data_IF_597752672864
#
_entry.id   IF_597752672864
#
_cell.length_a   1.000
_cell.length_b   1.000
_cell.length_c   1.000
_cell.angle_alpha   90.00
_cell.angle_beta   90.00
_cell.angle_gamma   90.00
#
_symmetry.space_group_name_H-M   'P 1'
#
loop_
_entity.id
_entity.type
_entity.pdbx_description
1 polymer ?
#
# COMPACT_ATOMS: atom_id res chain seq x y z
N UNK A 1 18.54 -2.85 4.47
CA UNK A 1 18.56 -2.49 6.07
C UNK A 1 17.32 -2.47 6.66
N UNK A 2 17.29 -3.05 8.03
CA UNK A 2 15.36 -3.29 8.41
C UNK A 2 15.28 -2.16 9.22
N UNK A 3 14.18 -1.92 9.23
CA UNK A 3 13.80 -0.70 9.96
C UNK A 3 13.41 -1.31 11.08
N UNK A 4 14.19 -0.86 12.80
CA UNK A 4 13.82 -0.85 13.78
C UNK A 4 12.60 -1.29 14.59
N UNK A 5 12.17 -3.01 14.94
CA UNK A 5 11.00 -3.05 15.39
C UNK A 5 9.87 -3.75 14.55
N UNK A 6 10.44 -3.74 12.95
CA UNK A 6 9.41 -4.17 12.65
C UNK A 6 10.46 -5.91 12.06
N UNK A 7 8.85 -6.94 11.98
CA UNK A 7 9.45 -8.03 11.79
C UNK A 7 10.12 -8.24 10.60
N UNK A 8 11.07 -8.69 10.07
CA UNK A 8 11.81 -8.53 8.95
C UNK A 8 10.86 -9.53 8.11
N UNK A 9 9.87 -10.65 8.40
CA UNK A 9 8.77 -11.10 7.28
C UNK A 9 8.18 -10.42 6.81
N UNK A 10 7.72 -9.76 7.86
CA UNK A 10 6.49 -8.39 7.20
C UNK A 10 7.67 -7.72 6.57
N UNK A 11 8.64 -7.40 6.87
CA UNK A 11 9.46 -5.71 5.86
C UNK A 11 9.95 -6.60 4.72
N UNK A 12 10.68 -8.17 4.49
CA UNK A 12 10.65 -8.84 3.49
C UNK A 12 8.99 -9.07 2.41
N UNK A 13 8.27 -9.53 2.94
CA UNK A 13 7.08 -9.40 2.07
C UNK A 13 6.41 -8.35 1.35
N UNK A 14 6.68 -7.04 2.70
CA UNK A 14 6.27 -5.19 1.34
C UNK A 14 7.16 -5.33 0.64
N UNK A 15 8.57 -5.86 0.68
CA UNK A 15 9.69 -5.74 -0.54
C UNK A 15 8.98 -5.93 -1.83
N UNK A 16 8.57 -7.65 -1.34
CA UNK A 16 8.11 -8.46 -2.41
C UNK A 16 6.91 -8.03 -3.09
N UNK A 17 5.88 -7.01 -2.23
CA UNK A 17 4.81 -6.31 -2.58
C UNK A 17 5.24 -5.39 -3.93
N UNK A 18 5.87 -4.43 -3.25
CA UNK A 18 6.23 -3.17 -4.09
C UNK A 18 6.93 -3.65 -5.28
N UNK A 19 7.99 -4.41 -5.54
CA UNK A 19 8.68 -4.91 -6.15
C UNK A 19 8.17 -5.58 -7.50
N UNK A 20 7.05 -6.52 -6.84
CA UNK A 20 6.25 -7.38 -8.47
C UNK A 20 5.73 -6.51 -8.57
N UNK A 21 4.25 -5.55 -7.86
CA UNK A 21 3.46 -4.93 -8.47
C UNK A 21 4.42 -3.77 -9.59
N UNK A 22 5.19 -2.87 -9.09
CA UNK A 22 5.77 -2.09 -10.41
C UNK A 22 6.30 -3.04 -10.82
N UNK A 23 6.58 -3.85 -11.31
CA UNK A 23 6.90 -4.53 -12.40
C UNK A 23 5.53 -4.93 -13.51
N UNK A 24 4.64 -5.06 -13.03
CA UNK A 24 3.56 -5.55 -13.73
C UNK A 24 3.72 -7.01 -13.62
N UNK A 25 4.35 -8.10 -12.76
CA UNK A 25 4.29 -9.35 -12.97
C UNK A 25 3.26 -9.63 -12.06
N UNK A 26 1.77 -10.30 -12.97
CA UNK A 26 0.41 -10.45 -12.95
C UNK A 26 1.02 -11.89 -12.16
N UNK A 27 1.66 -12.93 -12.48
CA UNK A 27 1.60 -14.04 -12.41
C UNK A 27 2.18 -14.15 -10.49
N UNK A 28 2.88 -13.23 -10.04
CA UNK A 28 3.64 -12.68 -8.65
C UNK A 28 2.62 -12.43 -7.74
N UNK A 29 2.07 -11.23 -8.39
CA UNK A 29 0.69 -10.65 -7.70
C UNK A 29 -0.41 -11.52 -7.43
N UNK A 30 -0.70 -11.99 -8.02
CA UNK A 30 -1.87 -13.38 -7.90
C UNK A 30 -1.36 -14.03 -6.65
N UNK A 31 -0.10 -14.56 -6.10
CA UNK A 31 0.62 -15.46 -5.32
C UNK A 31 0.39 -14.35 -3.70
N UNK A 32 0.32 -12.98 -3.98
CA UNK A 32 0.65 -11.79 -2.83
C UNK A 32 -0.72 -11.69 -2.57
N UNK A 33 -1.38 -11.56 -3.05
CA UNK A 33 -2.94 -11.08 -2.71
C UNK A 33 -4.11 -11.88 -2.78
N UNK A 34 -4.82 -11.73 -1.57
CA UNK A 34 -6.05 -12.36 -1.06
C UNK A 34 -6.79 -12.52 -2.32
N UNK A 35 -7.60 -13.85 -2.57
CA UNK A 35 -8.80 -13.61 -3.70
C UNK A 35 -10.24 -12.23 -3.12
N UNK A 36 -10.35 -12.34 -2.64
CA UNK A 36 -11.04 -11.05 -1.95
C UNK A 36 -10.15 -9.59 -1.73
N UNK A 37 -9.26 -9.59 -2.19
CA UNK A 37 -8.36 -8.10 -2.11
C UNK A 37 -9.18 -7.22 -3.24
N UNK A 38 -9.43 -6.02 -2.03
CA UNK A 38 -9.59 -4.74 -2.94
C UNK A 38 -8.51 -3.56 -2.62
N UNK A 39 -8.98 -3.08 -3.76
CA UNK A 39 -8.08 -1.76 -3.55
C UNK A 39 -9.29 0.22 -3.45
N UNK A 40 -8.57 0.83 -2.78
CA UNK A 40 -9.68 2.26 -2.32
C UNK A 40 -8.54 2.75 -2.49
N UNK A 41 -8.74 4.11 -2.82
CA UNK A 41 -8.16 5.43 -3.66
C UNK A 41 -9.06 6.53 -3.17
N UNK A 42 -8.81 7.08 -1.99
CA UNK A 42 -9.33 8.44 -1.71
C UNK A 42 -8.43 9.56 -2.81
N UNK A 43 -9.09 10.31 -3.48
CA UNK A 43 -8.74 11.03 -3.49
C UNK A 43 -8.83 12.26 -3.17
N UNK A 44 -7.89 13.31 -3.41
CA UNK A 44 -7.88 14.87 -2.51
C UNK A 44 -9.16 15.80 -2.72
N UNK A 45 -9.96 15.39 -3.74
CA UNK A 45 -11.71 15.69 -3.61
C UNK A 45 -12.36 15.00 -2.41
N UNK A 46 -11.90 14.07 -1.98
CA UNK A 46 -12.68 13.48 -0.69
C UNK A 46 -13.58 12.42 -1.44
N UNK A 47 -13.62 11.65 -2.65
CA UNK A 47 -14.21 10.66 -3.11
C UNK A 47 -13.20 9.81 -3.22
N UNK A 48 -13.90 8.42 -3.37
CA UNK A 48 -13.31 7.08 -2.91
C UNK A 48 -13.56 6.37 -4.10
N UNK A 49 -12.29 6.14 -4.72
CA UNK A 49 -12.71 4.38 -6.01
C UNK A 49 -12.41 3.43 -5.48
N UNK A 50 -13.21 2.25 -5.60
CA UNK A 50 -13.05 1.32 -5.36
C UNK A 50 -12.86 0.15 -6.43
N UNK A 51 -11.57 -0.39 -6.44
CA UNK A 51 -11.42 -1.25 -7.56
C UNK A 51 -11.03 -2.79 -7.19
N UNK A 52 -11.78 -3.77 -7.67
CA UNK A 52 -11.63 -5.26 -7.57
C UNK A 52 -10.29 -5.80 -7.23
N UNK A 53 -10.09 -6.20 -7.62
CA UNK A 53 -8.37 -7.30 -7.29
C UNK A 53 -8.40 -7.71 -9.27
N UNK A 54 -9.64 -8.11 -9.78
CA UNK A 54 -9.46 -8.47 -10.90
C UNK A 54 -9.40 -7.29 -11.96
N UNK A 55 -10.02 -5.97 -11.97
CA UNK A 55 -9.67 -4.34 -11.89
C UNK A 55 -8.34 -4.47 -12.13
N UNK A 56 -8.00 -4.18 -11.15
CA UNK A 56 -6.41 -3.96 -10.79
C UNK A 56 -5.49 -4.78 -12.03
N UNK A 57 -6.01 -5.90 -11.79
CA UNK A 57 -5.26 -6.99 -12.66
C UNK A 57 -5.02 -6.72 -14.31
N UNK A 58 -6.27 -5.81 -14.64
CA UNK A 58 -6.54 -6.09 -15.91
C UNK A 58 -5.77 -5.05 -16.46
N UNK A 59 -5.83 -3.59 -15.52
CA UNK A 59 -5.10 -2.76 -15.43
C UNK A 59 -3.45 -2.89 -15.99
N UNK A 60 -3.48 -3.26 -15.01
CA UNK A 60 -1.86 -3.99 -15.12
C UNK A 60 -1.75 -4.79 -16.21
N UNK A 61 -2.71 -5.66 -16.53
CA UNK A 61 -1.90 -6.20 -17.62
C UNK A 61 -2.10 -5.46 -18.88
N UNK A 62 -2.78 -4.56 -18.87
CA UNK A 62 -3.01 -3.41 -19.92
C UNK A 62 -1.84 -2.80 -20.54
N UNK A 63 -1.21 -2.21 -19.22
CA UNK A 63 -0.15 -1.71 -19.22
C UNK A 63 0.99 -2.28 -19.53
N UNK A 64 1.14 -3.71 -18.93
CA UNK A 64 2.56 -4.18 -19.65
C UNK A 64 2.22 -4.63 -20.86
N UNK A 65 1.16 -4.89 -21.77
CA UNK A 65 0.73 -5.16 -22.88
C UNK A 65 1.10 -3.93 -23.71
N UNK A 66 0.95 -2.76 -23.21
CA UNK A 66 1.33 -1.85 -24.03
C UNK A 66 2.62 -1.62 -24.22
N UNK A 67 3.33 -1.87 -23.29
CA UNK A 67 4.86 -1.92 -23.46
C UNK A 67 5.11 -0.61 -22.49
N UNK A 68 4.57 -0.47 -21.78
CA UNK A 68 4.90 0.89 -20.55
C UNK A 68 6.22 0.64 -19.50
N UNK A 69 6.43 1.26 -19.14
CA UNK A 69 7.87 0.86 -17.94
C UNK A 69 7.16 1.02 -16.73
N UNK A 70 8.42 -0.15 -16.29
CA UNK A 70 7.55 -0.26 -14.70
C UNK A 70 7.51 0.71 -13.61
N UNK A 71 6.62 0.56 -12.67
CA UNK A 71 6.26 1.65 -11.88
C UNK A 71 7.60 2.05 -11.23
N UNK A 72 8.09 3.33 -10.37
CA UNK A 72 9.39 3.60 -9.68
C UNK A 72 8.85 2.45 -8.43
N UNK A 73 10.30 1.94 -7.52
CA UNK A 73 9.66 1.36 -6.80
C UNK A 73 10.29 1.92 -5.47
N UNK A 74 10.09 3.50 -5.35
CA UNK A 74 10.50 4.35 -4.11
C UNK A 74 9.34 4.05 -3.41
N UNK A 75 9.82 3.96 -2.36
CA UNK A 75 8.67 3.79 -0.89
C UNK A 75 9.87 3.84 0.65
N UNK A 76 9.42 3.68 1.52
CA UNK A 76 9.35 3.84 2.96
C UNK A 76 8.37 3.22 3.67
N UNK A 77 8.63 2.40 4.75
CA UNK A 77 7.82 1.62 5.63
C UNK A 77 7.76 3.10 6.58
N UNK A 78 6.77 3.22 7.21
CA UNK A 78 6.70 3.83 8.22
C UNK A 78 6.28 3.88 9.21
N UNK A 79 5.38 2.80 9.48
CA UNK A 79 4.60 1.83 11.15
C UNK A 79 4.44 0.62 10.25
N UNK A 80 4.16 -0.63 10.98
CA UNK A 80 3.79 -1.66 11.11
C UNK A 80 3.08 -1.80 12.31
N UNK A 81 1.90 -2.26 12.50
CA UNK A 81 1.00 -2.62 13.13
C UNK A 81 0.12 -4.08 13.24
N UNK A 82 0.98 -5.06 13.87
CA UNK A 82 0.58 -6.15 13.92
C UNK A 82 -0.56 -6.66 15.27
N UNK A 83 -1.57 -7.16 14.84
CA UNK A 83 -2.92 -7.17 15.38
C UNK A 83 -2.98 -9.06 15.47
N UNK A 84 -2.57 -9.87 15.78
CA UNK A 84 -2.68 -11.17 15.84
C UNK A 84 -2.17 -11.99 14.51
N UNK A 85 -3.18 -12.03 13.52
CA UNK A 85 -3.12 -12.82 12.36
C UNK A 85 -3.21 -11.53 11.11
N UNK A 86 -2.99 -10.41 11.54
CA UNK A 86 -3.73 -9.47 10.86
C UNK A 86 -2.38 -8.41 11.04
N UNK A 87 -2.01 -7.51 10.30
CA UNK A 87 -1.27 -6.43 10.74
C UNK A 87 -1.71 -5.45 9.05
N UNK A 88 -1.22 -4.18 9.37
CA UNK A 88 -1.12 -2.58 8.88
C UNK A 88 -0.02 -2.29 8.74
N UNK A 89 0.08 -1.70 7.44
CA UNK A 89 1.50 -1.54 7.10
C UNK A 89 1.09 0.25 6.67
N UNK A 90 1.84 0.92 6.58
CA UNK A 90 1.71 2.49 6.45
C UNK A 90 3.07 2.92 5.81
N UNK A 91 3.11 3.05 4.16
CA UNK A 91 3.80 3.30 3.59
C UNK A 91 3.99 4.66 2.82
N UNK A 92 5.21 5.67 2.67
CA UNK A 92 5.50 6.64 1.58
C UNK A 92 5.62 5.61 0.52
N UNK A 93 5.15 6.14 -0.33
CA UNK A 93 5.78 5.87 -1.78
C UNK A 93 5.19 6.50 -2.79
N UNK A 94 5.87 6.38 -3.84
CA UNK A 94 6.12 7.42 -4.89
C UNK A 94 5.77 6.55 -6.51
N UNK A 95 5.27 6.52 -7.75
CA UNK A 95 4.69 5.64 -8.42
C UNK A 95 6.00 6.25 -9.70
N UNK A 96 6.34 7.56 -9.26
CA UNK A 96 6.71 7.86 -10.80
C UNK A 96 7.74 9.13 -10.26
N UNK A 97 8.96 9.39 -10.57
CA UNK A 97 9.83 10.73 -10.48
C UNK A 97 8.50 11.92 -11.21
N UNK A 98 7.76 11.70 -11.83
CA UNK A 98 7.02 12.90 -12.25
C UNK A 98 5.30 12.62 -11.46
N UNK A 99 5.24 11.95 -10.50
CA UNK A 99 4.27 12.00 -10.03
C UNK A 99 4.20 12.29 -8.59
N UNK A 100 3.46 13.17 -7.78
CA UNK A 100 3.45 13.15 -6.61
C UNK A 100 3.39 12.15 -5.32
N UNK A 101 4.02 12.44 -4.17
CA UNK A 101 4.21 11.17 -3.43
C UNK A 101 2.58 10.15 -2.68
N UNK A 102 2.47 8.90 -2.73
CA UNK A 102 1.11 8.95 -2.00
C UNK A 102 0.97 8.26 -0.44
N UNK A 103 0.78 8.09 -0.05
CA UNK A 103 0.39 7.52 1.57
C UNK A 103 0.04 5.72 0.71
N UNK A 104 0.19 4.79 1.57
CA UNK A 104 -0.17 3.77 1.37
C UNK A 104 -0.49 2.89 2.39
N UNK A 105 -1.90 2.16 2.12
CA UNK A 105 -2.32 1.59 3.71
C UNK A 105 -2.41 0.23 3.31
N UNK A 106 -1.28 -0.85 3.67
CA UNK A 106 -1.55 -2.37 3.14
C UNK A 106 -2.13 -2.74 4.44
N UNK A 107 -3.15 -3.49 4.42
CA UNK A 107 -3.92 -4.49 5.02
C UNK A 107 -3.44 -6.12 4.83
N UNK A 108 -2.38 -6.44 5.71
CA UNK A 108 -1.91 -8.15 5.77
C UNK A 108 -2.82 -9.03 6.09
N UNK A 109 -2.86 -10.21 5.82
CA UNK A 109 -3.37 -11.28 6.47
C UNK A 109 -2.77 -12.77 6.35
N UNK A 110 -2.43 -13.07 7.55
CA UNK A 110 -1.62 -13.69 7.64
C UNK A 110 -2.10 -15.46 7.71
N UNK A 111 -1.62 -16.28 6.89
CA UNK A 111 -2.60 -17.60 6.49
C UNK A 111 -1.32 -18.63 6.53
N UNK A 112 -1.85 -20.02 6.12
CA UNK A 112 -1.10 -21.08 5.63
C UNK A 112 0.09 -20.92 5.16
N UNK A 113 0.13 -20.00 3.70
CA UNK A 113 1.65 -19.75 3.15
C UNK A 113 2.53 -18.58 3.40
N UNK A 114 2.00 -17.68 4.45
CA UNK A 114 2.57 -16.42 5.30
C UNK A 114 1.59 -15.33 5.03
N UNK A 115 2.00 -14.21 4.84
CA UNK A 115 1.67 -13.27 4.67
C UNK A 115 1.01 -13.07 3.13
N UNK A 116 0.08 -12.72 3.36
CA UNK A 116 -1.01 -11.85 1.56
C UNK A 116 -1.32 -10.86 2.18
N UNK A 117 -1.62 -10.09 1.58
CA UNK A 117 -2.52 -8.51 1.07
C UNK A 117 -4.10 -8.85 0.79
N UNK A 118 -4.83 -8.65 2.14
CA UNK A 118 -5.75 -8.23 2.18
C UNK A 118 -6.92 -7.12 1.61
N UNK A 119 -6.30 -6.12 1.23
CA UNK A 119 -6.77 -5.14 0.68
C UNK A 119 -5.63 -3.86 0.85
N UNK A 120 -5.90 -2.72 0.32
CA UNK A 120 -4.94 -1.57 -0.02
C UNK A 120 -6.03 -0.39 -0.10
N UNK A 121 -5.20 0.76 0.73
CA UNK A 121 -5.79 1.71 0.28
C UNK A 121 -4.76 3.31 0.31
N UNK A 122 -5.19 3.82 -0.73
CA UNK A 122 -3.82 4.68 -1.43
C UNK A 122 -4.39 6.25 -1.52
N UNK A 123 -4.01 7.15 -1.02
CA UNK A 123 -4.37 8.31 -1.00
C UNK A 123 -3.48 9.50 -1.07
N UNK A 124 -3.30 10.63 -1.32
CA UNK A 124 -2.69 12.05 -1.40
C UNK A 124 -1.58 12.01 -0.55
N UNK A 125 -0.32 12.16 -0.43
CA UNK A 125 0.72 12.82 0.96
C UNK A 125 -0.06 13.48 1.49
N UNK A 126 -0.06 13.15 2.80
CA UNK A 126 -0.77 14.77 3.64
C UNK A 126 0.05 16.21 3.17
N UNK A 127 -0.53 17.00 3.18
CA UNK A 127 -0.08 18.60 3.33
C UNK A 127 0.43 18.77 4.48
N UNK A 128 1.18 20.10 4.22
CA UNK A 128 1.68 20.64 5.27
C UNK A 128 1.29 21.38 6.54
N UNK A 129 -0.12 21.53 6.28
CA UNK A 129 -1.40 21.88 7.24
C UNK A 129 -1.80 20.68 8.33
N UNK A 130 0.12 20.21 8.93
CA UNK A 130 -0.29 19.13 9.67
C UNK A 130 -0.52 19.62 11.33
N UNK A 131 -1.34 18.91 12.08
CA UNK A 131 -1.52 18.28 13.37
C UNK A 131 -1.52 17.19 13.46
N UNK A 132 -2.20 17.76 15.48
CA UNK A 132 -3.13 16.24 15.01
C UNK A 132 -4.50 16.42 14.76
N UNK A 133 -5.31 15.22 14.19
CA UNK A 133 -6.50 15.03 13.92
C UNK A 133 -7.58 15.42 15.01
N UNK A 134 -7.10 15.10 16.29
CA UNK A 134 -7.80 15.52 17.27
C UNK A 134 -7.22 17.22 17.32
N UNK A 135 -8.60 17.75 17.93
CA UNK A 135 -8.66 19.25 18.54
C UNK A 135 -7.89 19.49 19.87
N UNK A 136 -7.24 20.33 19.85
CA UNK A 136 -6.17 21.06 20.93
C UNK A 136 -7.36 20.66 22.27
N UNK A 137 -6.93 19.82 23.44
CA UNK A 137 -7.28 19.78 24.83
C UNK A 137 -7.38 21.31 25.23
N UNK A 138 -8.76 20.83 25.68
CA UNK A 138 -9.21 22.20 26.89
C UNK A 138 -8.27 21.94 28.05
N UNK A 139 -7.86 23.26 28.23
CA UNK A 139 -7.62 23.43 29.64
C UNK A 139 -8.56 23.64 30.79
N UNK A 140 -8.72 23.01 31.95
CA UNK A 140 -9.56 22.81 32.62
C UNK A 140 -9.24 24.53 32.70
N UNK A 141 -10.56 25.12 33.95
CA UNK A 141 -10.18 26.72 34.28
C UNK A 141 -9.88 26.43 35.38
#
# INVERSE_FOLDING_TARGET
>A
MSTPGIDPAIADFIAKVVHIGSAYDLDGMERLYTADQTFLILTSEGEVIRLTRAQVFDEFRARRDAGEPPLATEYRVLHVEEQGQDAVALLYRRMSPAAPPVLYELRLRKGPGGWAVAGETVTPWPGAEGGSFLPPRTRAA
#
